data_IF_855055834446
#
_entry.id   IF_855055834446
#
_cell.length_a   1.000
_cell.length_b   1.000
_cell.length_c   1.000
_cell.angle_alpha   90.00
_cell.angle_beta   90.00
_cell.angle_gamma   90.00
#
_symmetry.space_group_name_H-M   'P 1'
#
loop_
_entity.id
_entity.type
_entity.pdbx_description
1 polymer ?
#
# COMPACT_ATOMS: atom_id res chain seq x y z
N UNK A 1 -13.64 -26.39 -5.90
CA UNK A 1 -14.09 -25.65 -3.81
C UNK A 1 -12.88 -25.14 -3.54
N UNK A 2 -13.06 -24.03 -2.65
CA UNK A 2 -11.91 -23.87 -2.07
C UNK A 2 -12.30 -23.90 -0.80
N UNK A 3 -11.31 -24.10 0.51
CA UNK A 3 -11.36 -24.63 1.96
C UNK A 3 -10.70 -23.19 2.45
N UNK A 4 -11.30 -22.43 2.94
CA UNK A 4 -11.02 -21.21 3.95
C UNK A 4 -10.39 -22.14 5.09
N UNK A 5 -9.54 -21.89 5.78
CA UNK A 5 -9.04 -22.87 7.03
C UNK A 5 -9.07 -21.56 8.04
N UNK A 6 -10.03 -21.36 8.66
CA UNK A 6 -10.54 -20.19 9.39
C UNK A 6 -9.57 -20.91 10.98
N UNK A 7 -8.79 -19.23 11.55
CA UNK A 7 -7.96 -19.80 12.43
C UNK A 7 -7.11 -20.56 12.20
N UNK A 8 -6.14 -20.83 11.15
CA UNK A 8 -5.37 -21.57 10.85
C UNK A 8 -3.94 -21.65 11.66
N UNK A 9 -3.65 -20.19 11.53
CA UNK A 9 -2.37 -19.75 12.09
C UNK A 9 -2.38 -19.97 13.77
N UNK A 10 -3.31 -19.69 14.32
CA UNK A 10 -3.75 -19.59 15.77
C UNK A 10 -3.93 -21.38 16.51
N UNK A 11 -4.33 -22.21 15.36
CA UNK A 11 -5.06 -23.32 15.82
C UNK A 11 -3.38 -23.93 14.92
N UNK A 12 -2.51 -23.61 14.73
CA UNK A 12 -1.24 -24.44 14.25
C UNK A 12 -0.45 -23.69 15.49
N UNK A 13 -0.17 -22.93 15.80
CA UNK A 13 0.03 -22.61 17.13
C UNK A 13 0.44 -23.63 18.09
N UNK A 14 -1.09 -23.58 18.37
CA UNK A 14 -1.52 -24.27 19.69
C UNK A 14 -1.58 -26.27 19.28
N UNK A 15 -2.08 -26.72 18.29
CA UNK A 15 -1.31 -27.89 17.89
C UNK A 15 -1.33 -28.44 16.52
N UNK A 16 -0.40 -27.75 16.22
CA UNK A 16 0.24 -27.89 14.65
C UNK A 16 -0.05 -29.04 14.07
N UNK A 17 0.05 -30.45 14.89
CA UNK A 17 -0.58 -32.18 14.12
C UNK A 17 -1.92 -31.36 14.00
N UNK A 18 -2.61 -31.18 14.25
CA UNK A 18 -4.20 -31.29 14.00
C UNK A 18 -4.47 -30.13 13.03
N UNK A 19 -4.05 -29.06 12.85
CA UNK A 19 -4.40 -28.14 12.21
C UNK A 19 -3.40 -28.55 10.44
N UNK A 20 -2.12 -28.85 10.83
CA UNK A 20 -1.96 -29.57 9.50
C UNK A 20 -2.83 -31.08 8.75
N UNK A 21 -3.19 -31.75 9.80
CA UNK A 21 -4.17 -32.95 9.26
C UNK A 21 -5.54 -32.11 8.39
N UNK A 22 -6.28 -31.11 9.54
CA UNK A 22 -7.21 -30.76 9.20
C UNK A 22 -6.86 -30.06 7.08
N UNK A 23 -6.07 -29.62 7.20
CA UNK A 23 -5.74 -29.16 5.59
C UNK A 23 -5.38 -29.73 5.05
N UNK A 24 -5.04 -30.79 5.07
CA UNK A 24 -4.56 -31.83 4.16
C UNK A 24 -6.01 -33.00 3.85
N UNK A 25 -6.95 -32.90 5.03
CA UNK A 25 -8.35 -33.75 4.77
C UNK A 25 -8.86 -33.17 3.71
N UNK A 26 -8.98 -31.77 3.72
CA UNK A 26 -9.43 -30.77 2.91
C UNK A 26 -9.06 -31.21 1.72
N UNK A 27 -7.49 -31.11 1.41
CA UNK A 27 -6.68 -31.18 -0.04
C UNK A 27 -7.42 -32.41 -0.56
N UNK A 28 -7.09 -33.55 0.23
CA UNK A 28 -7.53 -35.09 -0.10
C UNK A 28 -9.22 -35.28 -0.59
N UNK A 29 -9.97 -34.56 -0.03
CA UNK A 29 -11.47 -34.63 -0.40
C UNK A 29 -11.65 -33.99 -1.73
N UNK A 30 -10.73 -33.03 -2.35
CA UNK A 30 -10.67 -32.67 -3.44
C UNK A 30 -10.70 -30.88 -3.32
N UNK A 31 -10.46 -30.20 -2.61
CA UNK A 31 -10.30 -28.90 -2.84
C UNK A 31 -9.11 -28.73 -3.45
N UNK A 32 -9.29 -27.80 -4.32
CA UNK A 32 -8.53 -26.87 -5.24
C UNK A 32 -7.54 -25.66 -4.79
N UNK A 33 -7.69 -25.35 -3.71
CA UNK A 33 -7.14 -24.39 -3.33
C UNK A 33 -7.82 -24.71 -1.49
N UNK A 34 -6.85 -24.31 -0.66
CA UNK A 34 -6.66 -24.28 0.81
C UNK A 34 -5.89 -23.11 0.90
N UNK A 35 -6.87 -22.09 2.11
CA UNK A 35 -6.82 -21.07 2.57
C UNK A 35 -6.60 -20.57 3.49
N UNK A 36 -5.29 -20.39 4.37
CA UNK A 36 -4.73 -20.38 5.62
C UNK A 36 -5.23 -19.06 5.79
N UNK A 37 -5.90 -18.89 7.20
CA UNK A 37 -6.54 -17.87 7.60
C UNK A 37 -5.95 -17.19 8.78
N UNK A 38 -5.22 -15.82 9.12
CA UNK A 38 -5.10 -15.50 10.26
C UNK A 38 -6.44 -14.66 10.59
N UNK A 39 -7.18 -15.18 11.16
CA UNK A 39 -8.34 -14.73 11.70
C UNK A 39 -8.35 -13.36 12.19
N UNK A 40 -7.35 -13.80 13.74
CA UNK A 40 -7.29 -12.79 14.93
C UNK A 40 -6.14 -11.83 14.26
N UNK A 41 -5.34 -11.95 13.25
CA UNK A 41 -4.48 -10.64 12.61
C UNK A 41 -2.88 -10.66 13.34
N UNK A 42 -2.78 -11.92 14.38
CA UNK A 42 -2.26 -11.82 15.00
C UNK A 42 -0.78 -12.60 14.79
N UNK A 43 -0.35 -13.23 13.62
CA UNK A 43 1.02 -13.86 13.04
C UNK A 43 1.91 -12.55 12.57
N UNK A 44 3.05 -12.91 13.02
CA UNK A 44 4.59 -11.93 12.74
C UNK A 44 5.35 -12.94 12.03
N UNK A 45 5.61 -11.86 10.94
CA UNK A 45 5.95 -12.25 9.35
C UNK A 45 7.19 -13.20 9.60
N UNK A 46 7.98 -13.27 10.65
CA UNK A 46 8.98 -14.39 10.79
C UNK A 46 8.46 -15.33 11.41
N UNK A 47 7.01 -16.01 11.66
CA UNK A 47 6.67 -17.08 11.97
C UNK A 47 6.55 -17.86 10.51
N UNK A 48 6.06 -17.35 9.44
CA UNK A 48 5.63 -17.82 8.14
C UNK A 48 6.59 -19.04 7.53
N UNK A 49 7.84 -18.64 7.98
CA UNK A 49 8.81 -19.71 6.96
C UNK A 49 8.87 -20.84 7.90
N UNK A 50 8.83 -21.08 8.80
CA UNK A 50 8.44 -22.45 9.69
C UNK A 50 7.03 -22.97 9.62
N UNK A 51 6.15 -22.72 9.56
CA UNK A 51 4.75 -23.14 9.54
C UNK A 51 4.37 -23.56 7.53
N UNK A 52 5.35 -22.58 6.50
CA UNK A 52 4.79 -23.03 5.30
C UNK A 52 5.68 -24.11 5.13
N UNK A 53 6.89 -24.18 5.80
CA UNK A 53 8.16 -25.46 6.01
C UNK A 53 7.43 -26.84 5.93
N UNK A 54 6.25 -26.81 7.25
CA UNK A 54 5.52 -27.41 7.29
C UNK A 54 4.44 -28.05 6.25
N UNK A 55 3.63 -27.10 6.36
CA UNK A 55 2.13 -26.87 4.78
C UNK A 55 2.90 -27.47 3.69
N UNK A 56 3.63 -27.21 3.21
CA UNK A 56 4.42 -27.75 2.00
C UNK A 56 5.07 -29.30 2.00
N UNK A 57 4.85 -30.23 3.04
CA UNK A 57 4.48 -30.90 3.31
C UNK A 57 3.89 -31.76 2.66
N UNK A 58 2.58 -31.32 3.19
CA UNK A 58 1.05 -32.34 2.73
C UNK A 58 0.05 -31.56 1.65
N UNK A 59 0.91 -30.14 1.18
CA UNK A 59 0.12 -30.14 0.33
C UNK A 59 1.22 -28.65 -1.14
N UNK A 60 1.02 -28.77 -2.30
CA UNK A 60 2.03 -28.28 -2.98
C UNK A 60 1.51 -26.86 -2.51
N UNK A 61 2.29 -26.09 -2.97
CA UNK A 61 2.35 -24.10 -2.15
C UNK A 61 1.75 -23.97 -3.46
N UNK A 62 1.66 -24.37 -4.92
CA UNK A 62 0.61 -24.06 -6.00
C UNK A 62 -0.69 -23.78 -5.84
N UNK A 63 -1.07 -24.28 -4.48
CA UNK A 63 -2.53 -24.49 -4.49
C UNK A 63 -3.10 -24.47 -3.07
N UNK A 64 -1.92 -23.00 -2.31
CA UNK A 64 -2.31 -22.81 -1.44
C UNK A 64 -2.95 -20.88 -1.97
N UNK A 65 -3.58 -20.75 -0.63
CA UNK A 65 -3.90 -19.42 -0.55
C UNK A 65 -3.60 -18.78 0.57
N UNK A 66 -3.49 -17.31 0.93
CA UNK A 66 -3.68 -16.93 2.50
C UNK A 66 -4.59 -15.55 2.70
N UNK A 67 -5.49 -15.55 3.41
CA UNK A 67 -6.03 -14.10 3.93
C UNK A 67 -5.29 -14.29 5.46
N UNK A 68 -5.31 -12.83 5.68
CA UNK A 68 -4.42 -11.96 6.50
C UNK A 68 -5.15 -11.03 6.91
N UNK A 69 -5.92 -10.79 8.84
CA UNK A 69 -6.60 -9.30 8.90
C UNK A 69 -5.13 -8.81 9.52
N UNK A 70 -5.61 -7.22 9.66
CA UNK A 70 -4.32 -6.56 9.99
C UNK A 70 -3.99 -5.66 11.74
N UNK A 71 -4.58 -6.77 12.13
CA UNK A 71 -4.85 -6.42 13.58
C UNK A 71 -3.35 -5.71 14.27
N UNK A 72 -2.26 -6.57 13.66
CA UNK A 72 -1.21 -6.29 14.21
C UNK A 72 -0.38 -5.38 12.95
N UNK A 73 -1.10 -4.71 12.20
CA UNK A 73 -0.21 -3.91 11.10
C UNK A 73 0.86 -4.62 10.42
N UNK A 74 0.52 -6.08 9.94
CA UNK A 74 1.41 -6.69 9.29
C UNK A 74 0.84 -7.75 8.20
N UNK A 75 -0.61 -7.86 8.12
CA UNK A 75 -1.53 -8.48 6.77
C UNK A 75 -0.87 -7.95 5.86
N UNK A 76 -0.70 -6.97 5.18
CA UNK A 76 0.46 -6.87 3.96
C UNK A 76 1.39 -7.67 3.72
N UNK A 77 2.17 -6.96 4.50
CA UNK A 77 3.93 -7.86 4.14
C UNK A 77 3.26 -9.24 4.25
N UNK A 78 2.93 -10.21 5.11
CA UNK A 78 2.44 -11.46 5.23
C UNK A 78 2.10 -12.29 4.43
N UNK A 79 1.13 -11.18 3.55
CA UNK A 79 0.76 -11.36 2.27
C UNK A 79 1.60 -11.64 0.94
N UNK A 80 2.38 -10.57 0.90
CA UNK A 80 3.93 -10.66 0.10
C UNK A 80 4.74 -11.40 0.54
N UNK A 81 5.04 -11.99 1.42
CA UNK A 81 6.04 -12.55 2.19
C UNK A 81 5.53 -14.36 1.60
N UNK A 82 4.06 -14.39 2.32
CA UNK A 82 3.24 -15.62 1.48
C UNK A 82 3.69 -16.13 -0.22
N UNK A 83 3.66 -15.19 -1.27
CA UNK A 83 3.76 -14.73 -2.20
C UNK A 83 5.02 -15.31 -2.74
N UNK A 84 6.14 -14.94 -1.97
CA UNK A 84 7.35 -14.79 -2.09
C UNK A 84 8.10 -16.48 -1.76
N UNK A 85 7.37 -16.74 -0.70
CA UNK A 85 7.61 -18.30 -0.53
C UNK A 85 7.00 -19.62 -1.67
N UNK A 86 6.11 -18.70 -2.33
CA UNK A 86 5.35 -19.95 -3.48
C UNK A 86 4.01 -19.83 -3.25
N UNK A 87 3.32 -19.26 -2.59
CA UNK A 87 1.69 -19.16 -2.47
C UNK A 87 0.84 -18.51 -3.75
N UNK A 88 0.26 -19.08 -3.81
CA UNK A 88 -0.65 -18.63 -5.44
C UNK A 88 -1.35 -17.90 -5.44
N UNK A 89 -2.51 -17.60 -4.39
CA UNK A 89 -3.57 -16.75 -3.96
C UNK A 89 -3.86 -15.97 -2.87
N UNK A 90 -3.77 -14.87 -2.85
CA UNK A 90 -3.74 -13.79 -1.89
C UNK A 90 -5.38 -13.41 -1.34
N UNK A 91 -6.40 -13.61 -0.69
CA UNK A 91 -7.44 -12.79 -0.32
C UNK A 91 -7.43 -11.79 0.74
N UNK A 92 -7.92 -10.80 0.19
CA UNK A 92 -8.02 -9.44 1.05
C UNK A 92 -9.26 -8.00 0.40
N UNK A 93 -8.73 -7.10 0.76
CA UNK A 93 -9.82 -6.13 0.28
C UNK A 93 -8.97 -4.82 -0.25
N UNK A 94 -9.77 -4.25 -1.83
CA UNK A 94 -9.19 -2.40 -1.73
C UNK A 94 -9.05 -1.79 -0.43
N UNK A 95 -8.10 -0.82 -0.24
CA UNK A 95 -8.00 -0.09 1.03
C UNK A 95 -7.95 -0.67 2.30
N UNK A 96 -7.68 -2.05 2.21
CA UNK A 96 -8.09 -3.16 3.48
C UNK A 96 -9.14 -2.68 4.51
N UNK A 97 -10.61 -2.66 3.81
CA UNK A 97 -11.51 -2.97 4.18
C UNK A 97 -11.62 -4.22 4.95
N UNK A 98 -12.27 -4.72 5.86
CA UNK A 98 -12.79 -5.37 6.33
C UNK A 98 -12.72 -5.02 8.39
N UNK A 99 -13.23 -6.19 8.77
CA UNK A 99 -13.39 -6.57 10.45
C UNK A 99 -12.27 -5.83 10.97
N UNK A 100 -12.99 -5.17 12.13
CA UNK A 100 -12.06 -4.65 13.01
C UNK A 100 -10.48 -3.64 12.48
N UNK A 101 -9.43 -3.83 12.43
CA UNK A 101 -8.62 -3.21 11.90
C UNK A 101 -8.61 -3.44 9.94
N UNK A 102 -8.98 -4.01 10.00
CA UNK A 102 -9.25 -4.50 8.19
C UNK A 102 -8.89 -5.64 7.72
N UNK A 103 -8.36 -5.88 6.89
CA UNK A 103 -7.40 -6.90 5.91
C UNK A 103 -6.15 -6.47 4.68
N UNK A 104 -5.88 -7.41 4.81
CA UNK A 104 -4.07 -6.78 3.87
C UNK A 104 -5.12 -6.41 2.55
N UNK A 105 -4.08 -5.02 2.31
CA UNK A 105 -4.71 -4.27 1.21
C UNK A 105 -4.20 -4.84 0.42
N UNK A 106 -4.94 -4.76 -0.93
CA UNK A 106 -4.94 -5.30 -2.12
C UNK A 106 -3.74 -4.44 -2.94
N UNK A 107 -4.26 -2.98 -2.25
CA UNK A 107 -3.51 -1.88 -3.81
C UNK A 107 -1.91 -2.08 -3.30
N UNK A 108 -1.65 -2.11 -1.87
CA UNK A 108 -0.59 -2.28 -1.16
C UNK A 108 0.17 -4.26 -1.52
N UNK A 109 -0.21 -4.96 -1.73
CA UNK A 109 0.15 -5.95 -2.09
C UNK A 109 0.08 -6.35 -3.83
N UNK A 110 -0.84 -5.46 -4.45
CA UNK A 110 -0.27 -5.71 -6.03
C UNK A 110 0.72 -4.91 -6.23
N UNK A 111 0.92 -3.60 -6.01
CA UNK A 111 1.89 -2.49 -6.23
C UNK A 111 3.31 -2.91 -5.74
N UNK A 112 3.39 -3.77 -4.68
CA UNK A 112 4.43 -4.10 -4.19
C UNK A 112 5.08 -5.29 -5.08
N UNK A 113 4.20 -6.33 -5.23
CA UNK A 113 4.66 -7.63 -5.96
C UNK A 113 4.80 -7.69 -7.34
N UNK A 114 4.59 -6.09 -8.45
CA UNK A 114 4.30 -5.78 -9.70
C UNK A 114 5.70 -4.69 -9.77
N UNK A 115 5.64 -3.57 -9.00
CA UNK A 115 6.88 -2.92 -9.00
C UNK A 115 8.14 -2.92 -8.29
N UNK A 116 8.19 -3.56 -7.50
CA UNK A 116 9.32 -3.57 -6.20
C UNK A 116 9.68 -5.19 -6.34
N UNK A 117 8.81 -6.75 -7.07
CA UNK A 117 9.87 -7.35 -7.02
C UNK A 117 9.37 -8.34 -8.61
N UNK A 118 8.36 -7.41 -9.24
CA UNK A 118 8.62 -7.41 -10.78
C UNK A 118 8.09 -8.85 -10.98
N UNK A 119 6.90 -9.32 -9.93
CA UNK A 119 5.66 -10.50 -10.63
C UNK A 119 4.78 -10.02 -11.72
N UNK A 120 4.72 -10.69 -12.45
CA UNK A 120 3.69 -10.33 -13.74
C UNK A 120 2.48 -10.84 -13.56
N UNK A 121 1.41 -10.24 -13.83
CA UNK A 121 -0.15 -10.70 -13.43
C UNK A 121 -0.83 -9.34 -14.39
N UNK A 122 -1.94 -10.24 -14.63
CA UNK A 122 -3.09 -9.01 -15.16
C UNK A 122 -2.97 -8.19 -15.20
N UNK A 123 -3.14 -7.50 -13.73
CA UNK A 123 -3.29 -6.72 -12.78
C UNK A 123 -1.91 -5.74 -13.16
N UNK A 124 -0.83 -6.07 -14.12
CA UNK A 124 0.03 -4.92 -14.48
C UNK A 124 -0.52 -4.03 -15.51
N UNK A 125 -1.12 -4.65 -16.45
CA UNK A 125 -1.62 -3.58 -17.40
C UNK A 125 -2.07 -2.32 -16.86
N UNK A 126 -2.98 -2.40 -16.08
CA UNK A 126 -3.81 -1.83 -15.56
C UNK A 126 -4.07 -1.17 -13.78
N UNK A 127 -2.26 -1.53 -13.43
CA UNK A 127 -2.25 -0.73 -12.20
C UNK A 127 -1.96 0.81 -12.29
N UNK A 128 -2.27 1.71 -13.07
CA UNK A 128 -2.29 2.98 -13.30
C UNK A 128 -3.56 3.60 -12.74
N UNK A 129 -4.71 2.60 -12.81
CA UNK A 129 -6.02 2.50 -12.59
C UNK A 129 -6.21 2.47 -10.41
N UNK A 130 -5.30 1.53 -10.35
CA UNK A 130 -5.56 1.38 -8.30
C UNK A 130 -5.69 3.01 -8.10
N UNK A 131 -5.03 3.94 -7.91
CA UNK A 131 -5.28 4.99 -6.95
C UNK A 131 -6.99 5.84 -7.51
N UNK A 132 -7.33 5.71 -8.86
CA UNK A 132 -9.11 6.04 -9.14
C UNK A 132 -9.94 4.66 -8.61
N UNK A 133 -9.54 4.09 -8.43
CA UNK A 133 -10.69 2.59 -7.83
C UNK A 133 -10.60 2.73 -6.68
N UNK A 134 -9.44 3.06 -5.51
CA UNK A 134 -9.01 2.84 -4.47
C UNK A 134 -10.06 4.53 -3.68
N UNK A 135 -10.21 6.03 -4.43
CA UNK A 135 -10.91 6.80 -4.47
C UNK A 135 -12.26 6.48 -4.39
N UNK A 136 -12.48 5.74 -5.88
CA UNK A 136 -13.92 5.45 -6.03
C UNK A 136 -14.96 4.61 -5.06
N UNK A 137 -14.03 3.80 -4.73
CA UNK A 137 -14.77 2.83 -3.56
C UNK A 137 -14.97 3.42 -2.00
N UNK A 138 -13.99 4.61 -1.84
CA UNK A 138 -14.25 5.41 -0.52
C UNK A 138 -15.35 6.17 -0.94
N UNK A 139 -15.59 7.25 -1.84
CA UNK A 139 -16.81 7.62 -2.43
C UNK A 139 -17.90 6.77 -2.05
N UNK A 140 -18.18 5.48 -3.12
CA UNK A 140 -19.59 4.76 -2.45
C UNK A 140 -19.47 4.29 -1.03
N UNK A 141 -18.42 4.01 -0.42
CA UNK A 141 -18.37 3.93 0.88
C UNK A 141 -19.01 5.23 1.91
N UNK A 142 -19.11 6.44 1.34
CA UNK A 142 -19.36 8.07 1.69
C UNK A 142 -18.36 8.19 2.79
N UNK A 143 -17.21 7.86 2.34
CA UNK A 143 -15.74 7.45 3.59
C UNK A 143 -15.04 8.44 2.52
N UNK A 144 -14.11 9.51 3.87
CA UNK A 144 -13.32 10.50 3.19
C UNK A 144 -11.55 9.39 2.93
N UNK A 145 -11.40 9.45 1.66
CA UNK A 145 -10.13 8.94 1.65
C UNK A 145 -9.10 9.55 2.39
N UNK A 146 -7.86 8.25 3.08
CA UNK A 146 -7.03 8.62 3.89
C UNK A 146 -5.79 9.06 3.11
N UNK A 147 -5.34 10.64 3.24
CA UNK A 147 -4.35 10.94 2.67
C UNK A 147 -3.03 10.47 2.34
N UNK A 148 -2.60 10.03 3.52
CA UNK A 148 -1.26 8.62 3.57
C UNK A 148 -1.42 7.24 3.37
N UNK A 149 -1.85 6.73 2.86
CA UNK A 149 -2.32 5.49 2.10
C UNK A 149 -1.30 5.50 1.40
N UNK A 150 -0.38 4.34 0.84
CA UNK A 150 0.49 3.87 0.25
C UNK A 150 0.13 3.70 -1.10
N UNK A 151 0.79 4.78 -1.89
CA UNK A 151 0.99 4.22 -3.83
C UNK A 151 -0.44 5.40 -3.36
N UNK A 152 -1.42 5.58 -3.06
CA UNK A 152 -3.08 6.00 -3.50
C UNK A 152 -3.58 7.16 -2.96
N UNK A 153 -3.05 7.77 -1.53
CA UNK A 153 -3.52 8.95 -0.69
C UNK A 153 -2.89 9.93 -1.11
N UNK A 154 -3.79 11.05 -0.99
CA UNK A 154 -3.34 12.33 -1.84
C UNK A 154 -1.62 12.61 -1.39
N UNK A 155 -1.05 12.62 -0.33
CA UNK A 155 -0.31 12.89 0.43
C UNK A 155 1.14 11.73 0.04
N UNK A 156 0.47 10.53 -0.85
CA UNK A 156 1.79 9.42 -0.62
C UNK A 156 3.45 9.72 -1.94
N UNK A 157 3.25 11.07 -1.86
CA UNK A 157 3.94 11.56 -3.21
C UNK A 157 3.76 12.88 -3.03
N UNK A 158 3.59 13.43 -1.92
CA UNK A 158 3.51 14.78 -1.27
C UNK A 158 5.21 15.05 -0.78
N UNK A 159 5.77 16.48 -1.25
CA UNK A 159 7.30 17.01 -0.75
C UNK A 159 6.68 18.80 -0.48
N UNK A 160 7.13 18.60 0.60
CA UNK A 160 6.64 19.95 1.67
C UNK A 160 8.09 20.47 1.52
N UNK A 161 9.12 19.81 1.87
CA UNK A 161 10.81 20.67 2.37
C UNK A 161 11.12 21.21 0.90
N UNK A 162 11.92 22.21 1.27
CA UNK A 162 12.39 23.10 0.16
C UNK A 162 13.70 22.35 -0.68
N UNK A 163 14.67 21.58 0.58
CA UNK A 163 15.34 20.71 -0.42
C UNK A 163 14.98 19.66 -1.00
N UNK A 164 13.87 18.88 -0.34
CA UNK A 164 13.60 17.65 -1.12
C UNK A 164 12.77 18.28 -2.42
N UNK A 165 11.93 19.37 -2.34
CA UNK A 165 11.68 19.53 -3.51
C UNK A 165 12.53 19.96 -4.60
N UNK A 166 13.46 20.29 -4.42
CA UNK A 166 14.84 20.92 -4.91
C UNK A 166 15.30 19.54 -5.84
N UNK A 167 15.72 18.65 -4.83
CA UNK A 167 16.28 17.17 -4.90
C UNK A 167 15.62 16.09 -6.03
N UNK A 168 14.08 16.55 -5.86
CA UNK A 168 13.17 15.78 -6.63
C UNK A 168 12.65 16.62 -7.82
N UNK A 169 13.27 17.79 -8.33
CA UNK A 169 13.35 18.20 -9.45
C UNK A 169 14.52 17.99 -10.43
N UNK A 170 15.40 17.68 -9.89
CA UNK A 170 16.66 17.16 -10.24
C UNK A 170 16.94 15.62 -10.66
N UNK A 171 16.22 14.94 -9.61
CA UNK A 171 16.55 13.57 -9.92
C UNK A 171 15.00 13.22 -9.27
N UNK A 172 13.67 12.85 -9.82
CA UNK A 172 13.01 11.68 -8.53
C UNK A 172 13.00 10.90 -7.85
N UNK A 173 14.11 9.60 -8.35
CA UNK A 173 14.31 9.20 -7.57
C UNK A 173 15.18 9.47 -5.77
N UNK A 174 15.33 10.31 -6.17
CA UNK A 174 16.36 11.05 -4.61
C UNK A 174 15.03 10.57 -3.86
N UNK A 175 13.17 11.15 -3.72
CA UNK A 175 12.85 10.59 -2.76
C UNK A 175 11.53 10.19 -3.24
N UNK A 176 11.30 9.55 -4.11
CA UNK A 176 10.49 8.81 -4.80
C UNK A 176 10.50 6.95 -5.32
N UNK A 177 10.20 6.10 -4.60
CA UNK A 177 10.44 4.91 -4.81
C UNK A 177 10.16 4.47 -6.12
N UNK A 178 9.41 5.19 -7.06
CA UNK A 178 8.56 4.58 -7.73
C UNK A 178 7.80 6.06 -8.50
N UNK A 179 7.66 5.81 -9.85
CA UNK A 179 6.96 7.17 -10.73
C UNK A 179 5.00 6.82 -9.92
N UNK A 180 4.97 7.79 -9.74
CA UNK A 180 3.66 8.10 -9.14
C UNK A 180 2.06 7.72 -10.22
N UNK A 181 2.63 8.23 -11.69
CA UNK A 181 2.09 7.82 -12.36
C UNK A 181 1.85 6.21 -12.77
N UNK A 182 2.73 5.29 -12.78
CA UNK A 182 2.53 3.97 -12.46
C UNK A 182 1.60 3.55 -11.51
N UNK A 183 0.88 4.11 -10.32
CA UNK A 183 -0.27 3.97 -9.56
C UNK A 183 -1.44 4.85 -10.17
N UNK A 184 -1.03 5.82 -11.03
CA UNK A 184 -2.13 6.65 -11.74
C UNK A 184 -2.69 7.42 -10.01
N UNK A 185 -1.50 8.00 -9.57
CA UNK A 185 -1.10 8.76 -9.10
C UNK A 185 -0.11 10.28 -9.48
N UNK A 186 -0.21 11.05 -8.27
CA UNK A 186 0.25 12.62 -9.05
C UNK A 186 1.44 12.57 -7.63
N UNK A 187 2.66 13.56 -8.34
CA UNK A 187 3.48 14.17 -7.42
C UNK A 187 3.05 15.59 -7.11
N UNK A 188 3.15 15.99 -5.88
CA UNK A 188 2.26 16.84 -4.65
C UNK A 188 3.38 18.02 -4.38
N UNK A 189 3.62 18.89 -5.28
CA UNK A 189 5.06 19.85 -4.84
C UNK A 189 4.14 20.82 -3.73
N UNK A 190 4.23 20.77 -2.41
CA UNK A 190 3.29 21.77 -1.31
C UNK A 190 3.82 22.93 -1.27
N UNK A 191 3.47 24.04 -1.45
CA UNK A 191 3.77 24.95 -0.97
C UNK A 191 3.27 25.55 0.70
N UNK A 192 4.54 26.20 1.24
CA UNK A 192 4.28 26.25 2.83
C UNK A 192 4.98 26.49 3.78
N UNK A 193 5.41 26.69 4.82
CA UNK A 193 6.19 27.79 5.50
C UNK A 193 8.16 27.43 5.45
N UNK A 194 7.95 26.04 4.46
CA UNK A 194 9.28 25.56 4.64
C UNK A 194 9.80 25.88 3.47
N UNK A 195 8.82 26.18 2.16
CA UNK A 195 9.38 26.35 0.74
C UNK A 195 10.07 27.85 0.76
N UNK A 196 10.66 26.98 -0.17
CA UNK A 196 11.82 28.39 -0.71
C UNK A 196 11.23 29.30 -1.93
N UNK A 197 11.74 30.83 -2.04
CA UNK A 197 11.40 31.70 -3.67
C UNK A 197 11.04 30.11 -4.15
N UNK A 198 12.00 29.50 -4.99
CA UNK A 198 12.25 28.23 -6.11
C UNK A 198 10.94 27.45 -6.13
N UNK A 199 10.22 27.35 -5.46
CA UNK A 199 9.16 26.41 -5.27
C UNK A 199 7.92 27.47 -5.63
N UNK A 200 7.48 28.54 -4.98
CA UNK A 200 6.49 29.53 -5.60
C UNK A 200 6.60 29.69 -7.06
N UNK A 201 7.87 30.16 -7.31
CA UNK A 201 8.32 30.26 -8.84
C UNK A 201 8.18 29.11 -9.88
N UNK A 202 8.49 27.94 -8.89
CA UNK A 202 7.84 26.54 -10.11
C UNK A 202 6.57 26.48 -10.31
N UNK A 203 5.72 26.65 -9.42
CA UNK A 203 4.32 26.32 -9.17
C UNK A 203 3.62 27.81 -9.88
N UNK A 204 4.01 28.80 -9.86
CA UNK A 204 3.59 29.84 -10.68
C UNK A 204 3.74 29.29 -12.59
N UNK A 205 4.78 28.59 -12.55
CA UNK A 205 5.24 28.66 -14.22
C UNK A 205 4.44 27.74 -14.52
N UNK A 206 4.39 26.62 -13.68
CA UNK A 206 3.12 25.24 -13.99
C UNK A 206 1.82 26.38 -14.19
N UNK A 207 1.38 26.94 -13.42
CA UNK A 207 0.04 27.84 -14.01
C UNK A 207 0.19 28.68 -15.27
N UNK A 208 1.22 28.65 -15.35
CA UNK A 208 1.36 29.82 -16.79
C UNK A 208 1.73 31.09 -16.73
N UNK A 209 1.67 31.84 -15.39
CA UNK A 209 1.84 33.29 -14.70
C UNK A 209 3.29 33.62 -14.83
N UNK A 210 3.34 34.81 -15.73
CA UNK A 210 4.36 35.78 -15.68
C UNK A 210 5.32 36.07 -14.66
N UNK A 211 6.13 35.83 -14.17
CA UNK A 211 7.35 36.04 -12.82
C UNK A 211 8.14 37.11 -13.44
N UNK A 212 8.40 37.60 -14.29
CA UNK A 212 9.41 38.62 -14.86
C UNK A 212 9.31 39.85 -14.03
N UNK A 213 10.07 40.50 -13.12
CA UNK A 213 10.06 41.33 -12.12
C UNK A 213 9.00 41.46 -11.29
N UNK A 214 8.81 40.04 -10.87
CA UNK A 214 7.78 40.00 -9.57
C UNK A 214 8.62 39.34 -8.38
N UNK A 215 9.93 39.38 -8.21
CA UNK A 215 10.63 39.13 -7.02
C UNK A 215 10.56 39.02 -5.60
N UNK A 216 10.12 41.05 -5.50
CA UNK A 216 9.54 41.37 -4.24
C UNK A 216 8.22 40.42 -3.91
N UNK A 217 6.98 40.61 -4.55
CA UNK A 217 5.49 39.92 -4.72
C UNK A 217 5.94 38.63 -4.10
N UNK A 218 6.86 38.09 -5.21
CA UNK A 218 7.06 36.57 -4.44
C UNK A 218 7.43 36.30 -3.30
N UNK A 219 8.49 37.37 -2.79
CA UNK A 219 8.73 37.17 -1.10
C UNK A 219 7.62 37.13 -0.44
N UNK A 220 6.93 38.55 -0.20
CA UNK A 220 5.90 39.01 0.34
C UNK A 220 4.94 37.70 0.67
N UNK A 221 4.92 37.37 -0.56
CA UNK A 221 3.95 35.79 -1.08
C UNK A 221 4.23 34.87 0.16
N UNK A 222 5.72 34.56 0.39
CA UNK A 222 6.04 33.30 1.20
C UNK A 222 6.06 33.96 2.83
N UNK A 223 5.94 35.48 2.82
CA UNK A 223 5.37 35.62 4.14
C UNK A 223 4.47 35.68 4.54
N UNK A 224 3.39 36.00 3.77
CA UNK A 224 2.28 35.96 3.73
C UNK A 224 1.63 34.46 4.27
N UNK A 225 2.16 32.81 3.70
CA UNK A 225 2.16 31.86 3.35
C UNK A 225 2.39 31.61 4.85
N UNK A 226 3.47 32.12 5.38
CA UNK A 226 4.37 31.68 6.50
C UNK A 226 3.43 31.83 7.48
N UNK A 227 2.80 33.58 7.79
CA UNK A 227 1.94 34.23 8.73
C UNK A 227 0.57 33.33 8.95
N UNK A 228 0.18 32.93 7.65
CA UNK A 228 -0.97 31.88 7.86
C UNK A 228 -1.19 30.32 8.21
N UNK A 229 -0.26 29.92 7.87
CA UNK A 229 0.49 28.33 8.49
C UNK A 229 0.88 28.46 10.07
N UNK A 230 1.13 29.70 10.49
CA UNK A 230 1.33 30.01 11.97
C UNK A 230 -0.06 30.20 12.61
N UNK A 231 -1.04 30.54 11.91
CA UNK A 231 -2.61 30.71 12.52
C UNK A 231 -2.98 29.41 12.02
N UNK A 232 -2.44 28.08 11.74
CA UNK A 232 -3.35 26.62 11.33
C UNK A 232 -3.50 26.66 10.12
N UNK A 233 -3.69 27.43 9.00
CA UNK A 233 -4.18 27.48 7.72
C UNK A 233 -3.21 26.08 7.34
N UNK A 234 -3.86 25.53 6.02
CA UNK A 234 -2.79 24.39 5.50
C UNK A 234 -3.36 24.96 3.48
N UNK A 235 -2.20 24.74 3.26
CA UNK A 235 -2.40 24.92 1.61
C UNK A 235 -1.63 24.18 0.99
#
# INVERSE_FOLDING_TARGET
VMFDAEHFFDGYKSNPKYSIEVIKTAFDAGAQWIVLCDTNGGTLPFELNNIFDDVKKVIPLTNLGVHFHNDTDNATYNSIESVRLGVKQVQGTFNGLGERCGNSNLVNVAANLILKLGYNCKLKKKLNKITSISRLIDEILNRQSLRNLPFVGSAAFAHKGGLHISAVEKDPKSYEHIDPSSVGNERLLVVSNQSGKSNVVNKLKKFKINIKGKEKKISSFLELVKNQESLGYAY
#
